data_IF_964000167129
#
_entry.id   IF_964000167129
#
_cell.length_a   1.000
_cell.length_b   1.000
_cell.length_c   1.000
_cell.angle_alpha   90.00
_cell.angle_beta   90.00
_cell.angle_gamma   90.00
#
_symmetry.space_group_name_H-M   'P 1'
#
loop_
_entity.id
_entity.type
_entity.pdbx_description
1 polymer ?
#
# COMPACT_ATOMS: atom_id res chain seq x y z
N UNK A 1 -1.83 2.50 2.27
CA UNK A 1 -1.44 4.08 2.15
C UNK A 1 -1.43 4.69 0.74
N UNK A 2 -2.53 5.76 0.90
CA UNK A 2 -2.93 5.84 -0.82
C UNK A 2 -2.19 7.29 -0.97
N UNK A 3 -1.05 7.01 -1.15
CA UNK A 3 -0.59 8.02 -1.28
C UNK A 3 -1.01 8.33 -2.41
N UNK A 4 -2.09 9.22 -3.04
CA UNK A 4 -2.39 9.79 -4.28
C UNK A 4 -0.98 10.30 -4.95
N UNK A 5 -0.88 11.26 -6.04
CA UNK A 5 -0.06 11.44 -6.66
C UNK A 5 1.16 12.25 -5.99
N UNK A 6 1.71 11.77 -5.90
CA UNK A 6 3.17 12.41 -5.03
C UNK A 6 2.85 12.41 -3.56
N UNK A 7 1.97 11.26 -3.15
CA UNK A 7 1.30 11.36 -1.80
C UNK A 7 0.21 11.95 -1.41
N UNK A 8 -0.08 13.08 -2.57
CA UNK A 8 -1.18 14.25 -1.96
C UNK A 8 -2.75 14.31 -2.33
N UNK A 9 -2.69 12.73 -2.36
CA UNK A 9 -4.28 12.44 -3.15
C UNK A 9 -5.29 12.47 -2.00
N UNK A 10 -6.09 13.50 -1.51
CA UNK A 10 -6.95 13.08 -0.68
C UNK A 10 -8.03 12.34 -1.39
N UNK A 11 -8.75 11.48 0.25
CA UNK A 11 -9.56 10.15 -0.24
C UNK A 11 -10.92 10.72 -1.90
N UNK A 12 -11.20 12.16 -1.27
CA UNK A 12 -12.30 12.62 -2.31
C UNK A 12 -11.75 13.43 -3.19
N UNK A 13 -10.80 13.18 -3.50
CA UNK A 13 -9.99 13.60 -4.80
C UNK A 13 -9.96 11.89 -6.11
N UNK A 14 -10.89 11.20 -5.43
CA UNK A 14 -10.63 9.63 -6.57
C UNK A 14 -11.82 9.64 -7.39
N UNK A 15 -12.55 10.77 -7.18
CA UNK A 15 -13.78 10.66 -7.46
C UNK A 15 -13.48 11.03 -9.06
N UNK A 16 -12.17 11.96 -9.30
CA UNK A 16 -12.10 12.63 -10.81
C UNK A 16 -12.77 13.63 -11.11
N UNK A 17 -12.85 13.58 -12.40
CA UNK A 17 -13.36 15.35 -12.87
C UNK A 17 -15.19 14.86 -12.78
N UNK A 18 -15.63 16.55 -12.99
CA UNK A 18 -17.28 16.39 -12.92
C UNK A 18 -17.61 16.18 -14.72
N UNK A 19 -18.56 16.11 -15.12
CA UNK A 19 -18.92 16.49 -16.40
C UNK A 19 -19.36 18.04 -17.20
N UNK A 20 -19.81 18.17 -18.36
CA UNK A 20 -19.51 19.28 -18.66
C UNK A 20 -20.84 20.14 -18.26
N UNK A 21 -21.57 19.80 -17.56
CA UNK A 21 -22.90 20.62 -16.44
C UNK A 21 -22.17 20.73 -15.27
N UNK A 22 -20.82 20.02 -14.50
CA UNK A 22 -20.45 20.28 -12.90
C UNK A 22 -21.17 19.22 -12.28
N UNK A 23 -21.68 17.96 -13.06
CA UNK A 23 -22.32 17.06 -12.50
C UNK A 23 -21.35 15.49 -12.36
N UNK A 24 -21.53 14.96 -11.33
CA UNK A 24 -21.17 13.65 -10.97
C UNK A 24 -21.90 12.15 -10.73
N UNK A 25 -22.92 12.30 -11.70
CA UNK A 25 -24.01 11.44 -12.03
C UNK A 25 -23.71 10.10 -12.53
N UNK A 26 -22.69 10.28 -12.80
CA UNK A 26 -21.83 8.77 -13.71
C UNK A 26 -20.67 8.37 -13.16
N UNK A 27 -20.15 9.11 -11.68
CA UNK A 27 -18.88 8.81 -10.99
C UNK A 27 -19.71 7.43 -9.98
N UNK A 28 -18.27 6.71 -10.20
CA UNK A 28 -18.74 5.62 -9.18
C UNK A 28 -17.22 5.29 -8.01
N UNK A 29 -17.84 4.95 -6.99
CA UNK A 29 -15.91 4.26 -6.76
C UNK A 29 -16.75 3.05 -5.81
N UNK A 30 -15.36 2.09 -6.42
CA UNK A 30 -15.79 0.51 -5.99
C UNK A 30 -14.11 0.06 -5.17
N UNK A 31 -14.52 -0.34 -3.55
CA UNK A 31 -13.36 -0.89 -3.38
C UNK A 31 -13.60 -2.75 -2.65
N UNK A 32 -12.90 -3.17 -2.88
CA UNK A 32 -13.07 -4.46 -2.12
C UNK A 32 -11.66 -4.24 -1.39
N UNK A 33 -11.93 -5.21 -0.04
CA UNK A 33 -10.84 -5.25 0.83
C UNK A 33 -11.05 -6.68 1.46
N UNK A 34 -9.82 -7.56 1.27
CA UNK A 34 -9.88 -9.10 1.96
C UNK A 34 -8.63 -8.81 2.64
N UNK A 35 -9.11 -10.03 4.14
CA UNK A 35 -7.82 -9.77 4.62
C UNK A 35 -8.27 -11.21 5.79
N UNK A 36 -6.95 -12.11 5.89
CA UNK A 36 -7.60 -12.69 6.56
C UNK A 36 -6.01 -13.74 7.10
N UNK A 37 -6.08 -14.35 8.62
CA UNK A 37 -5.17 -14.76 9.53
C UNK A 37 -5.14 -16.46 9.66
N UNK A 38 -4.37 -16.90 9.25
CA UNK A 38 -4.47 -18.62 9.53
C UNK A 38 -3.04 -18.88 10.47
N UNK A 39 -3.67 -19.62 11.44
CA UNK A 39 -2.54 -20.16 12.57
C UNK A 39 -2.72 -21.74 12.15
N UNK A 40 -1.15 -21.98 11.17
CA UNK A 40 -1.23 -23.07 10.13
C UNK A 40 -0.40 -24.21 11.92
N UNK A 41 -0.44 -23.51 12.54
CA UNK A 41 1.18 -24.48 13.83
C UNK A 41 1.22 -23.24 14.50
N UNK A 42 1.50 -24.08 16.12
CA UNK A 42 1.79 -23.07 17.26
C UNK A 42 3.29 -22.36 16.83
N UNK A 43 3.78 -22.58 15.56
CA UNK A 43 5.11 -22.45 15.18
C UNK A 43 4.91 -21.41 14.07
N UNK A 44 3.61 -21.28 13.53
CA UNK A 44 3.92 -20.81 12.03
C UNK A 44 2.38 -20.08 11.78
N UNK A 45 2.37 -18.74 11.01
CA UNK A 45 0.67 -18.24 10.93
C UNK A 45 1.33 -17.55 9.65
N UNK A 46 0.29 -17.87 8.73
CA UNK A 46 -0.27 -16.68 7.37
C UNK A 46 -0.83 -15.48 7.76
N UNK A 47 -0.51 -14.75 7.53
CA UNK A 47 -1.19 -13.45 7.00
C UNK A 47 -1.47 -12.33 5.89
N UNK A 48 -2.84 -13.21 5.32
CA UNK A 48 -2.97 -12.14 3.79
C UNK A 48 -3.91 -11.30 3.41
N UNK A 49 -4.00 -10.05 2.96
CA UNK A 49 -4.24 -8.99 2.67
C UNK A 49 -4.33 -8.44 0.75
N UNK A 50 -5.40 -8.22 0.82
CA UNK A 50 -5.75 -7.70 -0.86
C UNK A 50 -6.71 -6.60 -0.80
N UNK A 51 -6.31 -5.54 -1.36
CA UNK A 51 -6.94 -4.13 -1.56
C UNK A 51 -7.39 -3.90 -3.04
N UNK A 52 -8.61 -3.85 -3.17
CA UNK A 52 -8.72 -3.17 -5.34
C UNK A 52 -9.71 -2.29 -5.25
N UNK A 53 -8.78 -1.07 -5.42
CA UNK A 53 -9.96 0.33 -5.26
C UNK A 53 -10.42 0.54 -7.38
N UNK A 54 -11.17 0.75 -7.63
CA UNK A 54 -11.36 1.25 -8.98
C UNK A 54 -12.79 2.67 -8.98
N UNK A 55 -12.01 3.70 -9.25
CA UNK A 55 -12.79 5.10 -9.33
C UNK A 55 -13.11 5.80 -10.35
N UNK A 56 -14.26 6.37 -11.20
CA UNK A 56 -14.44 7.04 -12.05
C UNK A 56 -15.44 8.39 -11.45
N UNK A 57 -14.66 8.98 -12.08
CA UNK A 57 -15.74 10.62 -12.07
C UNK A 57 -17.32 11.12 -13.25
N UNK A 58 -17.50 12.10 -12.95
CA UNK A 58 -18.94 11.99 -13.96
C UNK A 58 -18.38 12.48 -15.27
N UNK A 59 -17.31 12.76 -16.04
CA UNK A 59 -16.85 13.24 -17.31
C UNK A 59 -16.78 11.82 -18.25
N UNK A 60 -16.81 11.86 -19.33
CA UNK A 60 -17.01 11.18 -20.43
C UNK A 60 -15.54 10.60 -20.35
N UNK A 61 -14.50 11.45 -20.54
CA UNK A 61 -12.89 11.17 -20.52
C UNK A 61 -12.51 10.26 -19.67
N UNK A 62 -11.69 9.34 -19.89
CA UNK A 62 -10.98 8.50 -18.88
C UNK A 62 -9.55 8.66 -18.69
N UNK A 63 -9.23 9.73 -19.22
CA UNK A 63 -7.99 9.89 -18.74
C UNK A 63 -7.88 12.02 -18.32
N UNK A 64 -8.03 12.17 -18.29
CA UNK A 64 -8.55 13.49 -18.43
C UNK A 64 -7.95 13.93 -16.94
N UNK A 65 -7.06 14.91 -17.26
CA UNK A 65 -6.12 15.50 -15.88
C UNK A 65 -6.50 16.71 -15.57
N UNK A 66 -7.53 17.17 -14.33
CA UNK A 66 -7.72 18.31 -14.01
C UNK A 66 -7.23 18.56 -12.56
N UNK A 67 -6.59 20.03 -12.70
CA UNK A 67 -6.00 20.60 -11.28
C UNK A 67 -7.35 21.14 -10.60
N UNK A 68 -7.24 19.98 -9.07
CA UNK A 68 -8.02 20.73 -7.93
C UNK A 68 -6.92 20.88 -7.13
N UNK A 69 -6.73 22.11 -6.51
CA UNK A 69 -5.87 22.51 -5.22
C UNK A 69 -4.74 22.64 -5.75
N UNK A 70 -3.85 22.91 -7.36
CA UNK A 70 -2.69 22.77 -7.98
C UNK A 70 -2.92 21.12 -7.74
N UNK A 71 -3.08 20.08 -7.93
CA UNK A 71 -2.72 18.67 -7.57
C UNK A 71 -3.94 18.74 -9.03
N UNK A 72 -2.88 17.53 -9.80
CA UNK A 72 -3.51 16.99 -10.95
C UNK A 72 -4.97 15.53 -10.76
N UNK A 73 -5.75 15.73 -10.99
CA UNK A 73 -6.62 14.65 -11.02
C UNK A 73 -7.04 13.94 -12.31
N UNK A 74 -6.96 12.74 -12.09
CA UNK A 74 -7.44 12.04 -13.33
C UNK A 74 -8.87 11.36 -12.80
N UNK A 75 -9.74 11.40 -14.06
CA UNK A 75 -11.15 11.16 -14.08
C UNK A 75 -11.46 9.75 -13.28
N UNK A 76 -10.31 8.86 -13.72
CA UNK A 76 -10.34 7.25 -13.79
C UNK A 76 -9.25 6.75 -13.13
N UNK A 77 -9.40 6.35 -11.99
CA UNK A 77 -8.14 5.36 -11.33
C UNK A 77 -7.90 4.17 -10.78
N UNK A 78 -7.46 3.14 -10.62
CA UNK A 78 -7.81 1.70 -10.23
C UNK A 78 -6.05 1.45 -9.30
N UNK A 79 -6.54 1.47 -8.69
CA UNK A 79 -4.95 0.59 -6.94
C UNK A 79 -5.29 -0.80 -6.98
N UNK A 80 -4.38 -1.28 -6.94
CA UNK A 80 -4.63 -3.02 -6.66
C UNK A 80 -3.45 -3.50 -5.87
N UNK A 81 -3.50 -3.61 -4.56
CA UNK A 81 -2.51 -4.02 -3.75
C UNK A 81 -3.24 -5.59 -3.05
N UNK A 82 -1.69 -6.50 -3.25
CA UNK A 82 -1.76 -7.69 -2.14
C UNK A 82 -1.03 -8.10 -1.49
N UNK A 83 -0.68 -8.38 -0.81
CA UNK A 83 0.54 -8.61 0.08
C UNK A 83 0.34 -9.63 0.95
N UNK A 84 1.46 -10.89 1.29
CA UNK A 84 1.28 -12.01 2.51
C UNK A 84 2.46 -11.98 3.19
N UNK A 85 2.43 -12.29 4.33
CA UNK A 85 2.95 -11.99 5.47
C UNK A 85 2.89 -13.37 6.09
N UNK A 86 4.33 -13.85 6.10
CA UNK A 86 4.85 -15.17 7.02
C UNK A 86 4.77 -14.82 8.58
N UNK A 87 4.60 -15.67 9.68
CA UNK A 87 4.94 -15.26 11.40
C UNK A 87 5.56 -17.04 11.19
N UNK A 88 6.91 -16.69 11.55
CA UNK A 88 7.66 -17.64 12.14
C UNK A 88 8.41 -17.48 13.64
N UNK A 89 7.61 -18.80 14.47
CA UNK A 89 7.85 -18.41 15.98
C UNK A 89 8.59 -18.98 16.55
N UNK A 90 10.15 -18.87 16.36
CA UNK A 90 11.37 -19.00 16.61
C UNK A 90 11.48 -19.56 18.15
N UNK A 91 11.05 -18.75 18.91
CA UNK A 91 10.90 -18.92 20.44
C UNK A 91 9.22 -17.97 20.72
N UNK A 92 9.54 -18.48 21.84
CA UNK A 92 8.29 -17.73 22.67
C UNK A 92 8.13 -15.68 22.47
N UNK A 93 9.96 -15.64 22.77
CA UNK A 93 9.61 -13.75 22.68
C UNK A 93 10.54 -13.68 21.49
N UNK A 94 11.03 -14.93 20.38
CA UNK A 94 11.56 -14.27 19.38
C UNK A 94 10.73 -15.08 18.16
N UNK A 95 10.06 -13.69 16.87
CA UNK A 95 9.82 -14.10 15.82
C UNK A 95 10.12 -13.77 15.00
N UNK A 96 10.24 -14.52 13.72
CA UNK A 96 10.31 -13.62 12.50
C UNK A 96 9.66 -13.39 11.58
N UNK A 97 9.34 -12.10 10.94
CA UNK A 97 8.14 -12.13 9.92
C UNK A 97 8.72 -11.73 8.65
N UNK A 98 8.24 -12.54 7.47
CA UNK A 98 8.37 -11.96 6.33
C UNK A 98 7.63 -11.48 5.37
N UNK A 99 7.74 -10.41 4.75
CA UNK A 99 6.14 -9.74 3.96
C UNK A 99 6.90 -9.57 2.48
N UNK A 100 6.04 -10.31 1.28
CA UNK A 100 5.81 -10.05 -0.02
C UNK A 100 4.58 -9.12 -0.09
N UNK A 101 4.88 -7.91 -0.91
CA UNK A 101 3.89 -6.73 -1.31
C UNK A 101 3.70 -6.72 -2.68
N UNK A 102 3.07 -6.90 -3.47
CA UNK A 102 2.80 -5.93 -4.55
C UNK A 102 1.70 -5.14 -4.96
N UNK A 103 2.24 -4.21 -5.54
CA UNK A 103 1.27 -2.68 -5.30
C UNK A 103 0.61 -2.19 -6.96
N UNK A 104 -0.22 -2.02 -8.08
CA UNK A 104 0.12 -1.40 -8.92
C UNK A 104 -0.89 -0.16 -8.89
N UNK A 105 -0.85 0.92 -9.22
CA UNK A 105 -1.67 2.15 -9.55
C UNK A 105 -1.84 2.37 -10.95
N UNK A 106 -3.12 2.96 -11.06
CA UNK A 106 -3.10 3.18 -13.06
C UNK A 106 -3.95 4.62 -12.63
N UNK A 107 -3.37 5.78 -13.75
CA UNK A 107 -3.88 6.77 -13.49
C UNK A 107 -4.54 6.90 -14.66
N UNK A 108 -6.10 7.40 -15.14
CA UNK A 108 -6.65 7.13 -16.69
C UNK A 108 -5.95 6.01 -17.29
N UNK A 109 -5.96 6.63 -18.57
CA UNK A 109 -5.27 5.68 -19.66
C UNK A 109 -3.50 5.56 -19.81
N UNK A 110 -2.80 6.53 -18.58
CA UNK A 110 -1.41 6.10 -18.36
C UNK A 110 -1.04 4.41 -18.28
N UNK A 111 0.05 4.64 -18.30
CA UNK A 111 1.06 3.28 -18.22
C UNK A 111 0.46 2.65 -16.49
N UNK A 112 0.18 1.57 -16.20
CA UNK A 112 0.66 1.17 -14.99
C UNK A 112 1.61 1.32 -13.72
N UNK A 113 1.97 1.97 -12.52
CA UNK A 113 2.85 1.77 -11.99
C UNK A 113 2.84 1.08 -11.27
N UNK A 114 4.25 0.10 -10.89
CA UNK A 114 3.92 -0.87 -10.02
C UNK A 114 5.40 -1.12 -8.86
N UNK A 115 4.73 -1.66 -8.03
CA UNK A 115 6.31 -1.65 -6.88
C UNK A 115 5.86 -3.27 -6.38
N UNK A 116 6.67 -4.21 -6.06
CA UNK A 116 6.99 -5.42 -5.54
C UNK A 116 8.04 -4.39 -4.32
N UNK A 117 7.33 -5.31 -2.94
CA UNK A 117 8.16 -5.11 -2.02
C UNK A 117 8.46 -6.13 -0.92
N UNK A 118 9.42 -6.29 -0.46
CA UNK A 118 10.06 -7.63 0.59
C UNK A 118 10.53 -7.17 1.27
N UNK A 119 10.15 -7.60 2.80
CA UNK A 119 10.45 -7.37 4.36
C UNK A 119 10.85 -8.67 5.16
N UNK A 120 11.78 -8.38 5.75
CA UNK A 120 12.28 -9.69 6.78
C UNK A 120 12.31 -8.80 8.12
N UNK A 121 11.56 -9.12 9.22
CA UNK A 121 11.61 -8.22 10.58
C UNK A 121 11.37 -9.40 11.10
N UNK A 122 12.83 -9.40 12.02
CA UNK A 122 13.29 -9.87 13.18
C UNK A 122 12.67 -9.18 14.61
N UNK A 123 11.50 -10.07 14.97
CA UNK A 123 10.63 -9.03 16.45
C UNK A 123 10.72 -9.61 17.51
N UNK A 124 11.31 -8.80 18.68
CA UNK A 124 11.16 -9.58 19.53
C UNK A 124 9.83 -8.85 20.83
N UNK A 125 9.31 -9.65 21.04
CA UNK A 125 8.02 -9.97 21.77
C UNK A 125 8.37 -10.09 23.60
N UNK A 126 8.25 -9.06 24.26
CA UNK A 126 8.67 -9.65 25.79
C UNK A 126 7.69 -10.40 26.61
N UNK A 127 6.30 -10.06 26.21
CA UNK A 127 5.53 -10.93 27.25
C UNK A 127 5.56 -12.58 26.54
N UNK A 128 6.18 -13.13 25.68
CA UNK A 128 6.51 -14.23 25.64
C UNK A 128 5.35 -14.84 24.87
N UNK A 129 4.98 -14.72 23.73
CA UNK A 129 3.38 -15.23 23.53
C UNK A 129 3.34 -15.38 21.95
N UNK A 130 3.22 -16.48 21.58
CA UNK A 130 3.01 -17.33 19.93
C UNK A 130 2.16 -16.19 19.62
N UNK A 131 1.51 -14.96 19.26
CA UNK A 131 0.82 -14.73 18.71
C UNK A 131 0.91 -13.50 18.17
N UNK A 132 0.17 -13.00 16.82
CA UNK A 132 0.53 -12.28 15.96
C UNK A 132 0.21 -11.01 16.13
N UNK A 133 -1.01 -11.18 17.48
CA UNK A 133 -1.52 -9.71 18.21
C UNK A 133 -0.75 -9.13 19.54
N UNK A 134 0.49 -10.26 19.98
CA UNK A 134 0.95 -9.85 21.20
C UNK A 134 1.73 -8.73 20.91
N UNK A 135 1.32 -7.40 21.75
CA UNK A 135 2.21 -6.53 22.60
C UNK A 135 2.64 -6.33 23.79
N UNK A 136 3.41 -5.55 24.28
CA UNK A 136 4.53 -4.96 23.59
C UNK A 136 5.76 -5.93 21.96
N UNK A 137 5.94 -5.06 21.45
CA UNK A 137 6.80 -5.83 20.20
C UNK A 137 7.99 -5.03 19.82
N UNK A 138 9.32 -5.36 19.35
CA UNK A 138 10.07 -4.28 19.22
C UNK A 138 10.72 -5.29 17.66
N UNK A 139 10.30 -4.51 16.63
CA UNK A 139 11.39 -4.82 15.61
C UNK A 139 12.00 -4.11 14.66
N UNK A 140 13.26 -5.15 14.12
CA UNK A 140 13.72 -4.49 13.21
C UNK A 140 13.08 -4.87 12.00
N UNK A 141 13.08 -3.66 10.94
CA UNK A 141 12.27 -3.85 9.83
C UNK A 141 13.61 -3.46 8.99
N UNK A 142 13.74 -4.34 7.96
CA UNK A 142 14.30 -4.98 7.15
C UNK A 142 13.92 -4.59 5.70
N UNK A 143 13.61 -3.66 4.29
CA UNK A 143 12.63 -3.58 3.33
C UNK A 143 13.79 -3.03 2.37
N UNK A 144 12.82 -4.29 1.34
CA UNK A 144 13.23 -3.60 -0.46
C UNK A 144 12.27 -3.04 -0.97
N UNK A 145 12.01 -2.62 -1.89
CA UNK A 145 11.29 -2.19 -3.10
C UNK A 145 11.65 -2.03 -4.62
N UNK A 146 11.34 -2.60 -5.49
CA UNK A 146 11.22 -2.70 -6.88
C UNK A 146 10.24 -1.71 -7.61
N UNK A 147 10.60 -0.83 -7.86
CA UNK A 147 9.56 0.15 -9.04
C UNK A 147 10.08 -0.86 -10.39
N UNK A 148 8.27 -0.64 -10.90
CA UNK A 148 9.11 -0.49 -12.71
C UNK A 148 9.46 1.03 -12.91
N UNK A 149 9.47 1.02 -14.42
CA UNK A 149 9.94 2.44 -15.43
C UNK A 149 9.22 3.34 -14.82
N UNK A 150 7.67 2.87 -15.23
CA UNK A 150 6.77 4.15 -15.20
C UNK A 150 6.70 4.74 -13.85
N UNK A 151 6.55 3.74 -12.79
CA UNK A 151 6.58 4.39 -11.67
C UNK A 151 7.96 5.20 -11.07
N UNK A 152 9.21 4.35 -11.33
CA UNK A 152 10.05 5.37 -11.64
C UNK A 152 10.03 7.09 -11.87
N UNK A 153 10.08 6.43 -13.60
CA UNK A 153 9.97 8.04 -13.92
C UNK A 153 9.02 9.13 -13.86
N UNK A 154 7.80 8.83 -12.85
CA UNK A 154 6.33 9.49 -12.60
C UNK A 154 6.74 9.73 -11.14
N UNK A 155 7.84 9.59 -10.32
CA UNK A 155 8.21 9.87 -8.79
C UNK A 155 6.87 9.34 -8.05
N UNK A 156 6.24 8.05 -8.28
CA UNK A 156 4.87 7.80 -7.73
C UNK A 156 5.03 6.96 -5.99
N UNK A 157 6.60 7.47 -5.72
CA UNK A 157 6.60 7.26 -4.26
C UNK A 157 7.64 8.48 -3.72
N UNK A 158 7.77 8.82 -2.32
CA UNK A 158 8.57 10.21 -1.91
C UNK A 158 9.64 9.59 -1.62
N UNK A 159 10.48 8.64 -2.27
CA UNK A 159 11.71 7.73 -2.29
C UNK A 159 11.93 8.27 -3.00
N UNK A 160 11.26 8.14 -4.26
CA UNK A 160 11.58 8.53 -6.19
C UNK A 160 11.46 9.65 -6.19
N UNK A 161 10.81 10.76 -5.24
CA UNK A 161 11.27 12.33 -5.77
C UNK A 161 12.51 12.45 -5.36
N UNK A 162 13.31 12.20 -4.36
CA UNK A 162 14.23 12.10 -4.50
C UNK A 162 15.89 11.55 -4.74
N UNK A 163 15.32 9.91 -5.32
CA UNK A 163 15.78 9.16 -5.39
C UNK A 163 15.71 8.21 -7.06
N UNK A 164 15.90 8.49 -8.04
CA UNK A 164 15.14 7.68 -9.12
C UNK A 164 15.79 6.75 -9.58
N UNK A 165 16.12 5.74 -8.18
CA UNK A 165 16.85 4.07 -8.63
C UNK A 165 15.58 3.61 -8.45
N UNK A 166 15.66 2.23 -9.64
CA UNK A 166 14.60 1.45 -9.77
C UNK A 166 14.41 0.45 -8.59
N UNK A 167 15.65 0.71 -7.38
CA UNK A 167 15.84 -0.42 -6.16
C UNK A 167 15.42 0.80 -4.68
N UNK A 168 14.47 0.72 -3.87
CA UNK A 168 14.65 1.34 -2.81
C UNK A 168 14.95 0.00 -1.22
N UNK A 169 15.85 0.90 0.25
CA UNK A 169 16.03 0.38 1.14
C UNK A 169 15.65 0.43 1.64
N UNK A 170 15.58 0.00 3.12
CA UNK A 170 15.16 1.07 4.16
C UNK A 170 15.44 0.22 5.15
N UNK A 171 15.75 0.44 6.31
CA UNK A 171 16.68 -0.27 7.83
C UNK A 171 15.94 0.43 8.69
N UNK A 172 15.50 -0.09 9.95
CA UNK A 172 14.67 1.25 10.72
C UNK A 172 14.27 0.08 11.91
N UNK A 173 14.32 0.22 13.04
CA UNK A 173 13.95 0.26 14.12
C UNK A 173 11.76 0.42 14.49
N UNK A 174 11.57 -0.50 14.77
CA UNK A 174 10.12 0.07 15.06
C UNK A 174 9.59 -0.48 16.26
N UNK A 175 8.16 -0.14 17.79
CA UNK A 175 8.22 -0.39 18.54
C UNK A 175 6.65 -0.13 18.36
N UNK A 176 5.63 -1.00 19.23
CA UNK A 176 4.38 -1.06 19.15
C UNK A 176 3.47 -1.46 20.43
N UNK A 177 2.89 -0.75 21.44
CA UNK A 177 2.77 -1.02 22.55
C UNK A 177 1.36 -0.76 22.62
N UNK A 178 0.06 -1.25 23.18
CA UNK A 178 -0.90 -1.14 23.75
C UNK A 178 -1.06 -0.24 25.05
N UNK A 179 -1.43 0.75 24.98
CA UNK A 179 -1.82 1.78 26.59
C UNK A 179 -3.37 1.26 26.69
N UNK A 180 -3.46 0.95 27.83
CA UNK A 180 -4.80 0.98 28.25
C UNK A 180 -5.11 1.52 29.49
#
# INVERSE_FOLDING_TARGET
>A
ANGGDNGNTFTWATYGAPDLEGKYTNAYSFTMVEHFLLNLSQKFSINGYGVFTKSKGGSSSTDKAEYFNGNQLYNQKMDFVVGFRSLYYITNWLHLMEEVHYAVRKDGDNPEASMWKFSIVPTIVPLGKRDPWSRPHIRLVCTMARYNDYARNNNYSPFLQVNQKRWGSFIGVKTEWWLF
#
